data_IF_509934797111
#
_entry.id   IF_509934797111
#
_cell.length_a   1.000
_cell.length_b   1.000
_cell.length_c   1.000
_cell.angle_alpha   90.00
_cell.angle_beta   90.00
_cell.angle_gamma   90.00
#
_symmetry.space_group_name_H-M   'P 1'
#
loop_
_entity.id
_entity.type
_entity.pdbx_description
1 polymer ?
#
# COMPACT_ATOMS: atom_id res chain seq x y z
N UNK A 1 29.32 -27.71 18.06
CA UNK A 1 29.88 -26.94 17.65
C UNK A 1 28.48 -25.45 17.64
N UNK A 2 28.23 -24.53 18.64
CA UNK A 2 27.42 -23.67 18.24
C UNK A 2 27.89 -22.75 17.44
N UNK A 3 27.19 -22.50 16.44
CA UNK A 3 27.84 -21.99 15.12
C UNK A 3 27.23 -20.23 15.52
N UNK A 4 28.05 -19.58 15.75
CA UNK A 4 28.06 -17.78 15.73
C UNK A 4 27.32 -17.47 14.78
N UNK A 5 25.72 -17.21 15.16
CA UNK A 5 25.23 -16.53 14.11
C UNK A 5 25.55 -15.15 14.32
N UNK A 6 25.56 -14.72 12.80
CA UNK A 6 26.09 -13.34 12.93
C UNK A 6 24.85 -12.49 12.23
N UNK A 7 24.18 -11.07 12.51
CA UNK A 7 23.49 -10.46 11.94
C UNK A 7 23.81 -9.56 10.47
N UNK A 8 23.10 -10.28 9.44
CA UNK A 8 23.88 -9.57 7.97
C UNK A 8 23.42 -8.06 8.02
N UNK A 9 24.24 -7.33 6.92
CA UNK A 9 24.00 -5.92 7.03
C UNK A 9 22.90 -5.66 6.64
N UNK A 10 22.08 -6.29 5.80
CA UNK A 10 20.49 -6.07 5.23
C UNK A 10 19.82 -6.47 6.92
N UNK A 11 19.95 -7.42 7.41
CA UNK A 11 19.47 -7.61 9.00
C UNK A 11 19.49 -6.46 9.41
N UNK A 12 20.27 -5.72 10.06
CA UNK A 12 21.12 -4.36 10.68
C UNK A 12 19.83 -3.34 9.80
N UNK A 13 20.04 -2.83 8.84
CA UNK A 13 19.05 -2.46 7.99
C UNK A 13 17.93 -2.53 8.22
N UNK A 14 16.73 -3.72 8.34
CA UNK A 14 16.08 -4.07 8.45
C UNK A 14 15.52 -3.54 9.73
N UNK A 15 16.41 -3.81 11.13
CA UNK A 15 16.26 -3.96 12.09
C UNK A 15 15.81 -2.88 13.12
N UNK A 16 16.25 -1.92 12.03
CA UNK A 16 16.24 -0.59 12.12
C UNK A 16 15.22 -0.05 12.05
N UNK A 17 13.58 -0.37 11.27
CA UNK A 17 12.56 0.14 10.98
C UNK A 17 11.66 -0.44 12.08
N UNK A 18 10.74 -0.02 12.49
CA UNK A 18 9.49 -0.65 13.32
C UNK A 18 8.34 -0.90 12.41
N UNK A 19 8.85 -1.74 11.39
CA UNK A 19 7.70 -2.99 10.93
C UNK A 19 8.47 -4.16 10.29
N UNK A 20 7.69 -5.12 9.77
CA UNK A 20 7.55 -6.43 10.04
C UNK A 20 8.65 -6.97 9.13
N UNK A 21 9.53 -7.68 9.32
CA UNK A 21 10.80 -7.74 8.00
C UNK A 21 10.55 -7.39 6.53
N UNK A 22 9.38 -8.36 5.88
CA UNK A 22 8.89 -8.14 4.76
C UNK A 22 8.54 -6.41 4.65
N UNK A 23 8.36 -5.85 5.10
CA UNK A 23 7.72 -4.24 4.83
C UNK A 23 8.78 -3.42 5.16
N UNK A 24 9.45 -3.90 5.88
CA UNK A 24 11.47 -3.26 6.12
C UNK A 24 11.91 -3.30 4.62
N UNK A 25 11.83 -4.57 3.99
CA UNK A 25 12.64 -5.22 3.21
C UNK A 25 11.88 -4.58 1.83
N UNK A 26 10.72 -3.90 1.83
CA UNK A 26 10.02 -3.17 0.77
C UNK A 26 10.86 -1.74 0.99
N UNK A 27 11.03 -1.04 1.73
CA UNK A 27 10.86 0.14 2.40
C UNK A 27 12.77 0.12 2.28
N UNK A 28 13.17 -0.96 1.84
CA UNK A 28 14.70 -0.65 1.92
C UNK A 28 15.08 -0.70 0.40
N UNK A 29 14.44 -2.13 -0.14
CA UNK A 29 14.06 -2.39 -1.70
C UNK A 29 13.97 -0.86 -2.54
N UNK A 30 13.56 0.35 -1.77
CA UNK A 30 12.55 1.28 -2.71
C UNK A 30 13.86 2.57 -2.80
N UNK A 31 14.42 2.68 -1.63
CA UNK A 31 15.45 3.44 -1.98
C UNK A 31 15.77 3.98 -2.84
N UNK A 32 16.55 3.31 -4.29
CA UNK A 32 16.80 3.73 -4.92
C UNK A 32 15.70 4.01 -6.11
N UNK A 33 15.52 4.92 -7.14
CA UNK A 33 15.39 5.38 -8.08
C UNK A 33 13.70 5.98 -7.55
N UNK A 34 13.78 6.89 -7.02
CA UNK A 34 12.04 7.73 -6.62
C UNK A 34 11.12 7.14 -6.46
N UNK A 35 11.56 5.67 -5.63
CA UNK A 35 10.00 5.14 -5.03
C UNK A 35 9.74 4.97 -3.71
N UNK A 36 10.62 5.21 -3.02
CA UNK A 36 10.90 5.93 -1.74
C UNK A 36 9.48 6.20 -0.78
N UNK A 37 9.07 7.25 -2.08
CA UNK A 37 8.12 7.98 -1.05
C UNK A 37 6.55 7.08 -1.05
N UNK A 38 6.41 6.04 -2.41
CA UNK A 38 5.67 5.33 -2.82
C UNK A 38 5.41 4.04 -1.75
N UNK A 39 6.87 3.95 -1.56
CA UNK A 39 6.80 2.61 -0.74
C UNK A 39 6.86 2.60 0.63
N UNK A 40 7.26 3.97 1.27
CA UNK A 40 6.44 4.17 2.84
C UNK A 40 5.06 4.25 2.42
N UNK A 41 4.79 5.52 1.98
CA UNK A 41 3.39 5.55 1.83
C UNK A 41 2.18 3.60 2.13
N UNK A 42 2.91 3.17 0.84
CA UNK A 42 2.00 1.81 0.70
C UNK A 42 2.43 0.71 2.17
N UNK A 43 3.48 1.19 2.66
CA UNK A 43 3.65 0.28 4.00
C UNK A 43 2.89 0.67 5.37
N UNK A 44 2.93 2.05 5.27
CA UNK A 44 2.18 2.76 5.97
C UNK A 44 0.81 2.11 6.09
N UNK A 45 -0.02 2.36 4.77
CA UNK A 45 -1.18 2.13 4.76
C UNK A 45 -1.61 0.62 4.73
N UNK A 46 -0.31 -0.56 4.48
CA UNK A 46 -0.58 -1.28 4.78
C UNK A 46 -0.88 -2.13 6.48
N UNK A 47 -0.04 -1.45 6.95
CA UNK A 47 0.27 -1.80 8.61
C UNK A 47 -0.82 -1.07 9.38
N UNK A 48 -2.20 -0.64 8.71
CA UNK A 48 -3.51 0.32 9.37
C UNK A 48 -4.15 -0.82 8.75
N UNK A 49 -5.06 -1.53 9.97
CA UNK A 49 -6.36 -2.34 9.10
C UNK A 49 -7.12 -1.70 8.77
N UNK A 50 -7.95 -2.10 7.20
CA UNK A 50 -8.65 -1.96 6.67
C UNK A 50 -8.82 -0.26 6.19
N UNK A 51 -7.84 0.16 5.84
CA UNK A 51 -7.83 2.10 5.18
C UNK A 51 -8.49 2.67 4.49
N UNK A 52 -9.21 1.60 3.57
CA UNK A 52 -10.36 1.62 2.30
C UNK A 52 -11.41 1.39 3.09
N UNK A 53 -12.39 2.69 2.72
CA UNK A 53 -13.61 2.13 3.21
C UNK A 53 -14.65 1.04 2.62
N UNK A 54 -14.88 0.02 3.57
CA UNK A 54 -15.63 -1.61 3.29
C UNK A 54 -16.73 -1.08 3.52
N UNK A 55 -17.76 -1.40 1.72
CA UNK A 55 -18.96 -1.32 2.35
C UNK A 55 -19.32 -2.85 2.49
N UNK A 56 -20.04 -3.48 3.70
CA UNK A 56 -20.37 -4.70 3.97
C UNK A 56 -21.63 -4.76 3.03
N UNK A 57 -21.20 -5.92 2.52
CA UNK A 57 -22.58 -6.47 2.18
C UNK A 57 -23.75 -7.44 2.56
N UNK A 58 -23.76 -6.92 4.10
CA UNK A 58 -24.92 -7.47 4.91
C UNK A 58 -26.07 -7.40 4.72
N UNK A 59 -26.80 -8.47 4.01
CA UNK A 59 -28.08 -8.71 3.60
C UNK A 59 -29.31 -8.62 3.93
N UNK A 60 -28.88 -7.80 5.36
CA UNK A 60 -29.75 -7.45 5.82
C UNK A 60 -30.46 -5.64 6.05
N UNK A 61 -29.77 -5.22 5.73
CA UNK A 61 -29.98 -3.24 5.03
C UNK A 61 -30.05 -2.88 3.64
N UNK A 62 -31.16 -3.57 3.14
CA UNK A 62 -31.48 -3.47 1.82
C UNK A 62 -31.53 -1.85 1.26
N UNK A 63 -31.40 -0.68 1.69
CA UNK A 63 -31.76 0.49 1.42
C UNK A 63 -30.92 0.74 0.32
N UNK A 64 -31.39 1.52 -0.43
CA UNK A 64 -31.60 1.78 -1.94
C UNK A 64 -29.93 3.09 -2.17
N UNK A 65 -30.43 3.76 -1.08
CA UNK A 65 -29.24 4.82 -0.86
C UNK A 65 -27.73 4.26 -0.63
N UNK A 66 -27.83 3.18 -0.01
CA UNK A 66 -26.82 1.98 0.61
C UNK A 66 -26.16 1.57 -0.86
N UNK A 67 -26.91 1.01 -1.54
CA UNK A 67 -26.35 0.15 -2.95
C UNK A 67 -25.89 1.55 -3.93
N UNK A 68 -26.50 2.70 -3.98
CA UNK A 68 -26.03 3.49 -4.74
C UNK A 68 -24.26 4.20 -4.23
N UNK A 69 -23.99 4.22 -2.56
CA UNK A 69 -22.62 4.68 -2.37
C UNK A 69 -21.75 3.09 -2.03
N UNK A 70 -22.36 1.72 -2.40
CA UNK A 70 -21.62 1.00 -3.06
C UNK A 70 -20.97 0.73 -4.32
N UNK A 71 -22.13 1.47 -4.76
CA UNK A 71 -21.91 1.47 -6.37
C UNK A 71 -20.87 3.02 -6.84
N UNK A 72 -20.83 3.61 -5.93
CA UNK A 72 -19.97 4.84 -6.13
C UNK A 72 -18.08 4.62 -6.15
N UNK A 73 -18.53 3.85 -4.50
CA UNK A 73 -16.70 3.58 -4.33
C UNK A 73 -16.43 2.50 -5.41
N UNK A 74 -16.71 1.41 -5.33
CA UNK A 74 -16.81 0.48 -6.54
C UNK A 74 -16.08 1.13 -7.82
N UNK A 75 -16.99 2.33 -8.70
CA UNK A 75 -16.99 2.78 -9.42
C UNK A 75 -15.29 3.66 -9.43
N UNK A 76 -15.35 4.22 -7.96
CA UNK A 76 -14.27 4.82 -8.26
C UNK A 76 -12.89 4.50 -7.62
N UNK A 77 -12.98 3.37 -7.13
CA UNK A 77 -11.46 2.03 -7.01
C UNK A 77 -11.35 1.98 -8.26
N UNK A 78 -12.47 1.65 -9.40
CA UNK A 78 -11.95 1.67 -10.28
C UNK A 78 -11.25 2.19 -11.40
N UNK A 79 -12.09 3.73 -11.24
CA UNK A 79 -11.08 4.77 -11.74
C UNK A 79 -9.53 4.74 -11.13
N UNK A 80 -9.46 4.52 -10.38
CA UNK A 80 -7.86 4.64 -9.38
C UNK A 80 -6.98 3.49 -9.98
N UNK A 81 -7.56 2.17 -10.96
CA UNK A 81 -6.94 1.41 -11.25
C UNK A 81 -7.24 0.68 -12.11
N UNK A 82 -7.61 1.70 -13.16
CA UNK A 82 -8.35 1.07 -14.86
C UNK A 82 -7.62 1.01 -15.49
N UNK A 83 -6.10 1.38 -15.96
CA UNK A 83 -5.21 0.76 -16.82
C UNK A 83 -3.71 0.67 -16.50
N UNK A 84 -3.23 -0.09 -17.60
CA UNK A 84 -2.04 -0.20 -17.60
C UNK A 84 -1.58 -0.88 -16.42
N UNK A 85 0.00 -0.57 -15.78
CA UNK A 85 0.22 -1.08 -14.60
C UNK A 85 -1.08 -1.01 -13.31
N UNK A 86 -0.95 -0.12 -13.46
CA UNK A 86 -2.38 0.31 -11.94
C UNK A 86 -3.58 -0.61 -12.08
N UNK A 87 -3.73 -1.23 -13.38
CA UNK A 87 -4.68 -2.55 -13.19
C UNK A 87 -4.03 -3.62 -12.43
N UNK A 88 -2.96 -3.86 -13.13
CA UNK A 88 -1.94 -5.27 -12.42
C UNK A 88 -1.48 -4.99 -10.82
N UNK A 89 -1.50 -3.83 -9.78
CA UNK A 89 -1.08 -3.63 -9.19
C UNK A 89 -2.61 -3.85 -8.13
N UNK A 90 -3.63 -3.81 -8.91
CA UNK A 90 -4.84 -3.69 -8.12
C UNK A 90 -4.75 -2.71 -6.95
N UNK A 91 -5.64 -3.09 -6.14
CA UNK A 91 -5.79 -2.60 -4.62
C UNK A 91 -4.81 -1.75 -4.03
N UNK A 92 -3.67 -2.04 -3.83
CA UNK A 92 -2.29 -1.66 -4.06
C UNK A 92 -2.22 -0.12 -4.51
N UNK A 93 -2.55 0.07 -5.64
CA UNK A 93 -2.95 0.89 -6.57
C UNK A 93 -3.82 2.40 -5.76
N UNK A 94 -4.80 1.34 -5.87
CA UNK A 94 -5.79 2.08 -5.20
C UNK A 94 -5.41 3.61 -3.76
N UNK A 95 -4.89 2.03 -2.90
CA UNK A 95 -4.37 2.63 -1.82
C UNK A 95 -3.23 3.62 -2.48
N UNK A 96 -2.57 3.52 -2.94
CA UNK A 96 -1.65 4.75 -3.27
C UNK A 96 -2.13 6.13 -4.15
N UNK A 97 -2.99 5.99 -4.58
CA UNK A 97 -3.55 7.44 -5.40
C UNK A 97 -4.44 7.72 -4.30
N UNK A 98 -5.12 7.24 -3.72
CA UNK A 98 -6.21 7.59 -2.64
C UNK A 98 -5.77 8.21 -1.17
N UNK A 99 -4.48 7.56 -1.14
CA UNK A 99 -3.62 8.50 -0.12
C UNK A 99 -2.78 9.67 -0.45
N UNK A 100 -2.39 9.49 -1.60
CA UNK A 100 -1.78 10.19 -2.25
C UNK A 100 -2.47 11.55 -2.57
N UNK A 101 -4.09 12.07 -2.88
CA UNK A 101 -5.16 12.44 -3.07
C UNK A 101 -5.58 13.33 -2.02
N UNK A 102 -5.82 12.63 -0.39
CA UNK A 102 -5.88 13.07 0.52
C UNK A 102 -4.39 14.01 1.23
N UNK A 103 -3.13 14.12 0.89
CA UNK A 103 -2.46 14.80 0.89
C UNK A 103 -2.65 16.04 0.42
N UNK A 104 -3.67 16.57 -0.12
CA UNK A 104 -4.09 18.06 -0.70
C UNK A 104 -5.55 18.12 0.03
N UNK A 105 -6.16 17.28 0.37
CA UNK A 105 -7.26 17.93 1.54
C UNK A 105 -6.76 18.16 3.02
N UNK A 106 -7.35 18.93 3.14
CA UNK A 106 -7.18 19.77 4.56
C UNK A 106 -7.98 19.20 5.52
N UNK A 107 -7.87 17.72 6.22
CA UNK A 107 -8.36 17.57 7.00
C UNK A 107 -9.87 17.37 7.07
N UNK A 108 -10.53 17.35 5.98
CA UNK A 108 -11.45 17.29 5.80
C UNK A 108 -12.03 15.92 5.72
N UNK A 109 -12.99 15.23 6.92
CA UNK A 109 -13.00 14.03 6.71
C UNK A 109 -14.36 13.77 5.66
N UNK A 110 -15.23 14.56 5.02
CA UNK A 110 -15.96 14.17 3.68
C UNK A 110 -15.22 13.99 2.60
N UNK A 111 -14.26 15.14 2.33
CA UNK A 111 -13.63 14.89 1.43
C UNK A 111 -12.84 13.60 1.54
N UNK A 112 -12.25 13.26 2.30
CA UNK A 112 -10.96 11.72 2.68
C UNK A 112 -12.27 10.78 2.20
N UNK A 113 -13.28 10.66 2.73
CA UNK A 113 -14.66 9.38 2.29
C UNK A 113 -15.20 9.48 1.10
N UNK A 114 -14.77 10.43 0.35
CA UNK A 114 -15.46 10.95 -0.77
C UNK A 114 -14.12 9.94 -2.07
N UNK A 115 -12.80 10.46 -1.45
CA UNK A 115 -11.73 9.04 -1.76
C UNK A 115 -11.60 7.63 -1.43
N UNK A 116 -12.79 7.42 -0.80
CA UNK A 116 -12.88 5.81 -0.27
C UNK A 116 -12.06 5.44 1.00
N UNK A 117 -11.57 6.57 1.54
CA UNK A 117 -10.78 6.12 2.70
C UNK A 117 -11.54 6.45 4.14
N UNK A 118 -10.99 6.08 5.12
CA UNK A 118 -11.52 6.10 6.58
C UNK A 118 -10.48 7.29 6.82
N UNK A 119 -11.03 8.42 7.85
CA UNK A 119 -10.51 9.38 8.54
C UNK A 119 -9.39 9.20 9.18
N UNK A 120 -9.88 8.41 10.09
CA UNK A 120 -9.34 7.67 11.41
C UNK A 120 -8.11 6.77 10.76
N UNK A 121 -8.29 5.88 9.54
CA UNK A 121 -7.10 5.43 9.44
C UNK A 121 -6.47 6.21 8.37
N UNK A 122 -6.43 6.89 7.68
CA UNK A 122 -5.55 7.99 7.31
C UNK A 122 -4.75 9.16 7.96
N UNK A 123 -5.20 9.02 9.21
CA UNK A 123 -4.28 9.81 10.73
C UNK A 123 -3.13 8.72 10.78
N UNK A 124 -3.45 7.50 11.15
CA UNK A 124 -2.88 6.72 11.58
C UNK A 124 -1.86 6.13 10.58
N UNK A 125 -2.17 6.34 9.63
CA UNK A 125 -0.91 6.19 8.08
C UNK A 125 -0.39 7.44 8.00
N UNK A 126 -0.50 8.45 8.25
CA UNK A 126 0.10 9.55 8.42
C UNK A 126 1.06 9.61 9.77
N UNK A 127 1.06 9.74 10.33
CA UNK A 127 1.51 9.16 12.08
C UNK A 127 2.75 8.13 11.14
N UNK A 128 2.49 7.23 10.95
CA UNK A 128 3.50 6.07 10.58
C UNK A 128 4.50 6.40 9.41
N UNK A 129 4.25 7.46 8.47
CA UNK A 129 4.78 7.91 7.52
C UNK A 129 5.37 8.88 7.78
N UNK A 130 5.46 9.44 8.49
CA UNK A 130 5.90 10.52 9.43
C UNK A 130 6.89 9.70 10.59
N UNK A 131 7.29 8.88 10.81
CA UNK A 131 7.72 8.40 11.93
C UNK A 131 8.59 7.64 11.00
N UNK A 132 8.75 6.48 9.78
CA UNK A 132 9.45 6.04 9.40
C UNK A 132 10.07 7.21 8.28
N UNK A 133 9.94 8.32 8.11
CA UNK A 133 10.45 9.43 7.25
C UNK A 133 11.70 9.77 7.95
N UNK A 134 11.61 10.14 9.82
CA UNK A 134 12.09 10.94 10.47
C UNK A 134 13.42 10.15 10.67
N UNK A 135 13.32 8.49 10.80
CA UNK A 135 14.46 7.35 10.57
C UNK A 135 14.38 7.38 10.05
N UNK A 136 14.47 7.36 8.51
CA UNK A 136 14.90 7.05 6.94
C UNK A 136 15.90 8.55 6.70
N UNK A 137 15.81 9.73 6.94
CA UNK A 137 16.38 11.09 7.08
C UNK A 137 17.35 10.95 8.39
N UNK A 138 17.36 10.02 8.96
CA UNK A 138 18.60 10.00 9.93
C UNK A 138 20.03 9.39 9.28
N UNK A 139 19.77 8.32 7.89
CA UNK A 139 20.42 7.93 7.24
C UNK A 139 21.12 8.79 5.96
N UNK A 140 22.45 9.02 5.89
CA UNK A 140 23.01 9.90 4.36
C UNK A 140 22.94 9.21 3.29
N UNK A 141 22.84 7.64 3.73
CA UNK A 141 22.71 7.10 2.59
C UNK A 141 21.29 7.34 1.63
N UNK A 142 20.22 7.88 2.26
CA UNK A 142 18.83 8.09 1.45
C UNK A 142 18.49 9.48 1.42
N UNK A 143 18.32 9.47 -0.16
CA UNK A 143 17.36 10.90 -0.33
C UNK A 143 16.74 10.91 0.79
N UNK A 144 16.65 12.65 1.02
CA UNK A 144 16.02 12.87 1.84
C UNK A 144 14.41 13.29 1.61
N UNK A 145 13.20 12.58 2.53
CA UNK A 145 11.82 12.65 2.60
C UNK A 145 11.47 13.96 2.88
N UNK A 146 10.43 14.51 2.30
CA UNK A 146 9.49 15.59 2.83
C UNK A 146 9.09 15.15 4.12
N UNK A 147 9.02 16.32 5.21
CA UNK A 147 8.23 16.13 6.58
C UNK A 147 6.75 15.86 6.32
N UNK A 148 6.45 17.03 5.65
CA UNK A 148 5.30 16.62 4.80
C UNK A 148 5.16 15.93 3.49
N UNK A 149 4.09 14.67 3.42
CA UNK A 149 3.75 14.42 2.21
C UNK A 149 3.19 14.88 0.65
N UNK A 150 3.40 15.47 0.07
CA UNK A 150 2.32 15.82 -1.26
C UNK A 150 2.93 15.08 -2.55
N UNK A 151 2.29 13.55 -2.84
CA UNK A 151 2.66 12.94 -3.48
C UNK A 151 1.73 12.77 -4.33
N UNK A 152 2.36 12.79 -5.75
CA UNK A 152 1.68 12.78 -7.15
C UNK A 152 1.64 11.34 -7.17
N UNK A 153 0.41 10.86 -8.23
CA UNK A 153 0.20 10.06 -8.95
C UNK A 153 1.38 9.24 -8.97
N UNK A 154 1.55 7.81 -8.75
CA UNK A 154 3.35 7.41 -9.08
C UNK A 154 2.85 7.01 -11.14
N UNK A 155 4.17 6.88 -11.67
CA UNK A 155 4.06 6.51 -13.04
C UNK A 155 4.13 5.30 -13.09
N UNK A 156 3.49 4.73 -14.35
CA UNK A 156 3.33 3.13 -15.20
C UNK A 156 4.75 2.75 -14.83
N UNK A 157 5.39 3.16 -14.62
CA UNK A 157 7.33 2.68 -14.56
C UNK A 157 7.55 2.34 -13.00
N UNK A 158 6.87 3.50 -12.15
CA UNK A 158 7.12 3.25 -10.96
C UNK A 158 6.11 2.31 -10.44
N UNK A 159 4.83 2.03 -10.49
CA UNK A 159 4.03 1.26 -10.72
C UNK A 159 4.80 -0.50 -10.58
N UNK A 160 4.87 -0.22 -12.10
CA UNK A 160 5.70 -2.05 -12.24
C UNK A 160 6.96 -1.89 -11.65
N UNK A 161 7.78 -0.90 -11.20
CA UNK A 161 8.80 -1.42 -10.19
C UNK A 161 8.61 -2.00 -8.86
N UNK A 162 7.26 -1.21 -8.27
CA UNK A 162 6.74 -1.35 -6.77
C UNK A 162 6.18 -2.99 -6.56
N UNK A 163 5.76 -2.90 -7.12
CA UNK A 163 4.83 -4.49 -8.06
C UNK A 163 6.03 -5.76 -7.80
N UNK A 164 7.21 -5.49 -8.67
CA UNK A 164 8.00 -6.15 -8.87
C UNK A 164 8.39 -6.60 -7.01
N UNK A 165 8.79 -5.01 -6.72
CA UNK A 165 9.49 -5.10 -5.75
C UNK A 165 8.88 -5.83 -4.36
N UNK A 166 7.82 -5.54 -4.42
CA UNK A 166 6.12 -5.94 -3.32
C UNK A 166 5.99 -7.67 -3.33
N UNK A 167 6.20 -7.95 -4.65
CA UNK A 167 6.35 -9.50 -5.27
C UNK A 167 7.50 -10.41 -4.20
N UNK A 168 9.17 -9.32 -4.94
CA UNK A 168 10.01 -10.33 -4.06
C UNK A 168 9.95 -10.23 -2.73
N UNK A 169 9.45 -9.56 -2.05
CA UNK A 169 9.49 -8.89 -0.64
C UNK A 169 8.17 -10.43 0.17
N UNK A 170 7.30 -10.17 -0.48
CA UNK A 170 5.81 -11.31 -0.12
C UNK A 170 5.74 -12.45 -0.63
N UNK A 171 7.48 -13.68 -1.34
CA UNK A 171 6.90 -14.91 -1.69
C UNK A 171 6.14 -15.80 -1.16
N UNK A 172 5.98 -16.05 0.33
CA UNK A 172 4.67 -16.71 0.95
C UNK A 172 3.54 -16.16 0.42
N UNK A 173 3.81 -14.64 -0.01
CA UNK A 173 1.67 -14.25 -0.14
C UNK A 173 1.43 -14.53 -1.57
N UNK A 174 2.62 -15.32 -2.33
CA UNK A 174 1.75 -15.37 -3.86
C UNK A 174 1.22 -16.82 -4.37
N UNK A 175 0.24 -16.30 -5.35
CA UNK A 175 -0.88 -17.29 -5.62
C UNK A 175 -0.91 -17.70 -7.08
N UNK A 176 -0.91 -18.45 -7.88
CA UNK A 176 -0.98 -18.59 -9.03
C UNK A 176 -2.33 -18.98 -9.70
N UNK A 177 -2.82 -18.51 -10.56
CA UNK A 177 -4.07 -19.05 -11.09
C UNK A 177 -3.95 -20.12 -11.75
N UNK A 178 -5.00 -21.43 -11.31
CA UNK A 178 -5.13 -22.67 -11.82
C UNK A 178 -5.88 -22.41 -13.37
N UNK A 179 -5.34 -22.67 -14.74
CA UNK A 179 -5.86 -22.27 -15.90
C UNK A 179 -5.99 -23.73 -16.12
N UNK A 180 -6.80 -24.64 -15.40
CA UNK A 180 -6.98 -25.86 -15.93
C UNK A 180 -8.92 -25.87 -16.33
N UNK A 181 -9.35 -26.38 -17.59
CA UNK A 181 -10.45 -26.42 -17.32
C UNK A 181 -12.13 -27.29 -16.19
N UNK A 182 -10.88 -28.01 -15.53
CA UNK A 182 -11.74 -28.77 -14.80
C UNK A 182 -11.59 -28.36 -13.54
N UNK A 183 -10.89 -26.71 -13.42
CA UNK A 183 -10.47 -26.53 -12.05
C UNK A 183 -11.89 -25.58 -11.97
N UNK A 184 -12.39 -25.07 -10.54
CA UNK A 184 -13.56 -24.41 -9.99
C UNK A 184 -13.04 -22.90 -10.43
N UNK A 185 -13.95 -22.41 -10.84
CA UNK A 185 -13.81 -20.65 -11.29
C UNK A 185 -13.45 -19.77 -10.10
N UNK A 186 -11.63 -19.39 -10.58
CA UNK A 186 -11.13 -18.29 -9.71
C UNK A 186 -10.31 -19.57 -8.70
N UNK A 187 -10.10 -20.47 -9.22
CA UNK A 187 -8.97 -21.57 -8.50
C UNK A 187 -7.93 -21.00 -8.53
N UNK A 188 -7.06 -20.82 -7.23
CA UNK A 188 -5.28 -20.73 -6.76
C UNK A 188 -4.36 -21.36 -6.26
N UNK A 189 -3.51 -21.39 -6.73
CA UNK A 189 -2.42 -22.68 -6.13
C UNK A 189 -1.40 -21.51 -5.17
N UNK A 190 -1.01 -22.25 -4.48
CA UNK A 190 0.00 -21.41 -3.73
C UNK A 190 1.37 -22.30 -3.20
#
# INVERSE_FOLDING_TARGET
QEGLYTITQLGQSLAQLPLTPSFAKVVISSIRGGLLPFAVTLVSALSVREPLLFISSTKEDGTEERRKRMSEVIKQRFLWCAVGEARLFGDLTVILNTVGAADYEEENARAIEALGLRPKALKEINKQRHQLTLLLNKSDSVEKLPEKFRMDAPSQEQLRRLRHIMVKCHPDKLAKKVQSLDAPKGAYKT
#
